data_IF_834377101636
#
_entry.id   IF_834377101636
#
_cell.length_a   1.000
_cell.length_b   1.000
_cell.length_c   1.000
_cell.angle_alpha   90.00
_cell.angle_beta   90.00
_cell.angle_gamma   90.00
#
_symmetry.space_group_name_H-M   'P 1'
#
loop_
_entity.id
_entity.type
_entity.pdbx_description
1 polymer ?
#
# COMPACT_ATOMS: atom_id res chain seq x y z
N UNK A 1 -4.02 -16.43 23.79
CA UNK A 1 -2.42 -15.81 24.04
C UNK A 1 -2.83 -14.36 23.62
N UNK A 2 -3.02 -13.55 23.11
CA UNK A 2 -2.75 -12.56 23.64
C UNK A 2 -3.08 -11.41 24.16
N UNK A 3 -4.21 -12.37 25.69
CA UNK A 3 -3.65 -11.65 27.15
C UNK A 3 -2.49 -11.97 27.76
N UNK A 4 -1.47 -12.34 27.03
CA UNK A 4 0.01 -12.69 27.32
C UNK A 4 0.84 -11.64 27.22
N UNK A 5 0.48 -11.11 25.79
CA UNK A 5 1.24 -10.10 24.82
C UNK A 5 0.78 -8.75 25.86
N UNK A 6 1.62 -8.09 26.60
CA UNK A 6 1.84 -6.39 27.08
C UNK A 6 2.43 -6.24 25.38
N UNK A 7 0.90 -5.15 25.36
CA UNK A 7 0.77 -4.39 24.51
C UNK A 7 0.92 -2.94 24.64
N UNK A 8 1.24 -1.97 24.75
CA UNK A 8 1.34 -0.60 25.26
C UNK A 8 -0.38 -0.31 24.53
N UNK A 9 -1.18 0.48 25.36
CA UNK A 9 -2.19 1.31 24.73
C UNK A 9 -1.81 2.46 24.78
N UNK A 10 -2.39 3.15 23.07
CA UNK A 10 -2.30 4.45 22.71
C UNK A 10 -3.67 5.23 23.74
N UNK A 11 -3.20 5.95 24.47
CA UNK A 11 -4.10 7.15 25.20
C UNK A 11 -4.28 8.28 24.57
N UNK A 12 -3.35 8.55 23.87
CA UNK A 12 -3.63 9.90 22.81
C UNK A 12 -2.75 10.36 21.64
N UNK A 13 -2.95 11.16 21.34
CA UNK A 13 -2.02 11.58 19.55
C UNK A 13 -1.97 12.87 19.80
N UNK A 14 -0.37 12.96 19.99
CA UNK A 14 -0.13 14.67 20.02
C UNK A 14 -0.12 14.98 18.30
N UNK A 15 -0.57 15.56 17.65
CA UNK A 15 -0.80 16.40 16.60
C UNK A 15 -0.24 17.79 16.50
N UNK A 16 1.30 18.17 15.46
CA UNK A 16 1.43 19.15 15.11
C UNK A 16 1.74 19.31 14.15
N UNK A 17 1.43 20.93 14.13
CA UNK A 17 1.58 22.16 12.78
C UNK A 17 3.68 21.60 12.28
N UNK A 18 4.14 20.85 11.55
CA UNK A 18 5.38 21.11 11.12
C UNK A 18 5.67 21.51 9.62
N UNK A 19 6.97 22.28 9.90
CA UNK A 19 7.47 23.33 8.87
C UNK A 19 8.96 22.75 8.66
N UNK A 20 9.65 22.12 7.52
CA UNK A 20 10.84 21.96 7.17
C UNK A 20 11.26 22.57 5.82
N UNK A 21 12.03 22.95 5.23
CA UNK A 21 13.28 23.21 4.05
C UNK A 21 13.32 22.19 3.16
N UNK A 22 12.51 21.19 3.32
CA UNK A 22 12.66 20.09 2.26
C UNK A 22 11.65 19.39 1.46
N UNK A 23 11.61 18.71 0.61
CA UNK A 23 10.89 17.95 0.06
C UNK A 23 10.27 17.42 0.64
N UNK A 24 9.19 16.64 0.59
CA UNK A 24 8.32 15.37 1.52
C UNK A 24 9.36 14.34 1.35
N UNK A 25 9.87 13.77 0.16
CA UNK A 25 10.20 12.82 -0.24
C UNK A 25 11.60 12.64 0.23
N UNK A 26 12.26 13.93 -0.05
CA UNK A 26 13.96 13.86 0.68
C UNK A 26 13.68 14.49 2.25
N UNK A 27 13.08 14.21 2.99
CA UNK A 27 12.00 14.00 3.97
C UNK A 27 12.37 12.43 4.81
N UNK A 28 11.57 12.10 4.34
CA UNK A 28 11.39 10.46 4.09
C UNK A 28 12.73 9.76 4.03
N UNK A 29 13.38 10.32 2.92
CA UNK A 29 14.45 9.34 2.31
C UNK A 29 15.52 9.20 3.66
N UNK A 30 15.48 10.30 5.02
CA UNK A 30 16.50 10.24 5.92
C UNK A 30 15.69 8.86 6.94
N UNK A 31 15.04 8.05 6.87
CA UNK A 31 14.28 7.02 7.56
C UNK A 31 14.27 5.58 6.22
N UNK A 32 14.52 5.89 5.09
CA UNK A 32 14.44 4.77 4.23
C UNK A 32 15.16 3.94 4.42
N UNK A 33 16.16 3.60 4.81
CA UNK A 33 16.89 2.59 5.42
C UNK A 33 17.09 1.87 6.83
N UNK A 34 15.77 2.44 7.98
CA UNK A 34 15.29 2.25 8.88
C UNK A 34 13.92 0.43 8.65
N UNK A 35 14.27 0.08 9.11
CA UNK A 35 13.27 -1.42 9.10
C UNK A 35 12.39 -0.73 9.90
N UNK A 36 10.89 -1.25 9.36
CA UNK A 36 9.87 -0.62 9.70
C UNK A 36 9.59 0.96 9.14
N UNK A 37 10.12 1.57 8.14
CA UNK A 37 9.83 2.57 7.53
C UNK A 37 8.91 2.37 6.34
N UNK A 38 7.33 2.78 5.92
CA UNK A 38 6.73 2.66 5.15
C UNK A 38 6.33 4.52 4.42
N UNK A 39 6.50 4.51 3.07
CA UNK A 39 6.50 5.52 2.35
C UNK A 39 5.23 5.36 1.76
N UNK A 40 3.76 6.65 1.50
CA UNK A 40 3.11 6.28 0.84
C UNK A 40 2.80 7.40 0.03
N UNK A 41 3.47 8.53 -1.56
CA UNK A 41 3.17 8.79 -2.35
C UNK A 41 1.87 8.88 -3.25
N UNK A 42 1.29 10.04 -3.37
CA UNK A 42 0.11 10.13 -4.46
C UNK A 42 0.76 11.23 -5.24
N UNK A 43 0.61 10.46 -6.70
CA UNK A 43 1.05 11.34 -7.78
C UNK A 43 0.17 11.69 -8.23
N UNK A 44 -0.23 12.47 -9.71
CA UNK A 44 -0.81 12.63 -10.35
C UNK A 44 -2.13 13.72 -10.04
N UNK A 45 -3.11 13.93 -10.20
CA UNK A 45 -4.29 14.81 -10.00
C UNK A 45 -5.58 14.44 -9.87
N UNK A 46 -5.75 13.38 -10.03
CA UNK A 46 -7.06 12.89 -9.26
C UNK A 46 -7.15 12.90 -7.96
N UNK A 47 -8.69 12.79 -7.75
CA UNK A 47 -9.11 13.56 -6.78
C UNK A 47 -9.02 12.32 -5.22
N UNK A 48 -8.27 11.09 -5.57
CA UNK A 48 -7.65 10.18 -4.70
C UNK A 48 -6.61 10.65 -4.34
N UNK A 49 -5.15 11.21 -4.59
CA UNK A 49 -4.31 11.74 -4.67
C UNK A 49 -3.66 12.68 -3.76
N UNK A 50 -4.31 12.98 -2.78
CA UNK A 50 -4.29 13.89 -1.73
C UNK A 50 -3.07 13.86 -0.70
N UNK A 51 -2.38 12.63 -0.11
CA UNK A 51 -1.23 12.63 0.85
C UNK A 51 -0.68 12.31 0.67
N UNK A 52 0.90 12.45 0.86
CA UNK A 52 2.03 12.10 1.54
C UNK A 52 1.55 11.33 2.89
N UNK A 53 2.57 10.31 2.46
CA UNK A 53 2.42 9.78 4.63
C UNK A 53 4.02 9.07 4.47
N UNK A 54 4.25 9.41 5.48
CA UNK A 54 5.62 8.96 6.34
C UNK A 54 5.46 8.35 7.35
N UNK A 55 5.53 6.95 7.74
CA UNK A 55 5.66 6.30 8.68
C UNK A 55 6.79 5.67 9.30
N UNK A 56 7.51 5.59 10.60
CA UNK A 56 8.56 5.36 10.63
C UNK A 56 9.18 5.15 12.42
N UNK A 57 10.09 5.03 12.51
CA UNK A 57 10.24 4.34 14.16
C UNK A 57 9.44 3.34 14.88
N UNK A 58 9.09 1.77 14.20
CA UNK A 58 7.99 0.98 14.40
C UNK A 58 8.23 0.63 16.25
N UNK A 59 7.38 0.48 16.58
CA UNK A 59 6.96 0.58 18.61
C UNK A 59 6.54 -0.95 18.11
N UNK A 60 5.80 -1.43 17.43
CA UNK A 60 5.05 -3.10 16.95
C UNK A 60 5.61 -3.16 15.56
N UNK A 61 6.31 -4.55 15.32
CA UNK A 61 6.13 -5.16 13.87
C UNK A 61 5.85 -6.83 14.02
N UNK A 62 4.90 -6.72 13.19
CA UNK A 62 4.18 -7.96 12.57
C UNK A 62 4.78 -8.57 10.93
N UNK A 63 5.37 -9.61 11.95
CA UNK A 63 5.56 -10.70 10.01
C UNK A 63 5.28 -12.38 10.50
N UNK A 64 5.09 -13.05 9.13
CA UNK A 64 5.51 -14.11 8.97
C UNK A 64 4.34 -14.80 8.23
N UNK A 65 4.44 -15.94 7.92
CA UNK A 65 3.62 -16.53 6.84
C UNK A 65 2.78 -17.48 7.65
N UNK A 66 1.88 -18.26 6.82
CA UNK A 66 0.78 -19.04 7.37
C UNK A 66 0.66 -18.92 8.53
N UNK A 67 0.77 -20.15 10.07
CA UNK A 67 0.74 -19.70 11.02
C UNK A 67 1.94 -19.43 12.09
N UNK A 68 3.38 -19.17 10.86
CA UNK A 68 4.04 -18.64 12.00
C UNK A 68 4.37 -17.40 12.00
N UNK A 69 3.79 -16.65 12.87
CA UNK A 69 4.11 -15.60 12.91
C UNK A 69 4.89 -15.06 14.33
N UNK A 70 5.61 -13.96 14.29
CA UNK A 70 6.47 -12.55 14.84
C UNK A 70 5.86 -11.48 15.28
N UNK A 71 5.08 -11.44 16.53
CA UNK A 71 5.08 -10.23 16.88
C UNK A 71 6.02 -9.30 17.72
N UNK A 72 6.94 -8.82 17.56
CA UNK A 72 7.84 -7.88 17.90
C UNK A 72 7.37 -6.31 18.71
N UNK A 73 7.65 -6.22 20.21
CA UNK A 73 7.25 -4.87 20.54
C UNK A 73 8.17 -4.10 21.66
N UNK A 74 8.56 -3.35 21.15
CA UNK A 74 9.12 -2.21 21.80
C UNK A 74 9.13 -1.97 23.13
N UNK A 75 9.93 -2.55 24.38
CA UNK A 75 9.91 -2.39 25.58
C UNK A 75 10.26 -0.61 26.36
N UNK A 76 9.92 -0.81 27.28
CA UNK A 76 10.19 0.71 28.45
C UNK A 76 12.01 0.82 28.21
N UNK A 77 12.57 0.40 27.67
CA UNK A 77 14.06 0.58 27.18
C UNK A 77 14.65 0.77 26.15
N UNK A 78 13.47 0.62 24.82
CA UNK A 78 14.02 0.79 23.72
C UNK A 78 14.31 -0.28 22.71
N UNK A 79 14.57 -1.86 23.78
CA UNK A 79 14.70 -3.06 23.11
C UNK A 79 13.23 -4.08 22.55
N UNK A 80 13.30 -4.65 21.34
CA UNK A 80 12.75 -5.76 20.93
C UNK A 80 12.37 -7.15 21.95
N UNK A 81 10.93 -7.10 22.64
CA UNK A 81 10.46 -9.00 22.77
C UNK A 81 10.19 -8.83 21.84
N UNK A 82 10.64 -10.45 21.50
CA UNK A 82 9.60 -11.01 20.31
C UNK A 82 8.70 -11.99 20.69
N UNK A 83 7.70 -12.42 20.11
CA UNK A 83 6.11 -13.37 20.31
C UNK A 83 6.04 -13.99 19.54
N UNK A 84 6.51 -15.24 19.12
CA UNK A 84 6.01 -16.23 18.05
C UNK A 84 4.78 -17.04 18.65
N UNK A 85 3.81 -16.81 17.80
CA UNK A 85 2.61 -17.31 17.74
C UNK A 85 2.13 -18.22 16.59
N UNK A 86 1.09 -19.06 16.61
CA UNK A 86 0.62 -19.91 15.76
C UNK A 86 -0.76 -19.78 15.33
N UNK A 87 -1.52 -18.61 15.96
CA UNK A 87 -2.33 -17.98 15.65
C UNK A 87 -3.14 -17.47 14.42
N UNK A 88 -4.38 -17.52 14.11
CA UNK A 88 -4.53 -17.49 12.43
C UNK A 88 -4.18 -16.13 12.32
N UNK A 89 -3.58 -15.56 10.73
CA UNK A 89 -3.17 -13.81 10.82
C UNK A 89 -4.23 -12.90 10.96
N UNK A 90 -5.70 -13.34 10.47
CA UNK A 90 -6.44 -12.52 10.38
C UNK A 90 -7.08 -12.21 11.88
N UNK A 91 -7.42 -13.29 12.66
CA UNK A 91 -7.73 -12.80 14.14
C UNK A 91 -6.69 -12.40 14.92
N UNK A 92 -5.50 -12.47 14.63
CA UNK A 92 -4.02 -12.36 15.28
C UNK A 92 -4.05 -10.02 15.04
N UNK A 93 -4.28 -9.72 13.09
CA UNK A 93 -4.37 -8.65 13.12
C UNK A 93 -5.73 -7.78 13.67
N UNK A 94 -6.68 -8.44 13.57
CA UNK A 94 -8.30 -7.63 14.54
C UNK A 94 -7.88 -7.73 15.42
N UNK A 95 -7.08 -8.33 16.78
CA UNK A 95 -7.17 -8.17 18.33
C UNK A 95 -6.32 -7.06 18.54
N UNK A 96 -5.02 -7.19 17.57
CA UNK A 96 -3.68 -5.81 17.74
C UNK A 96 -4.73 -4.39 16.96
N UNK A 97 -5.62 -4.44 15.97
CA UNK A 97 -6.44 -3.40 15.62
C UNK A 97 -7.15 -2.87 16.38
N UNK A 98 -8.08 -3.78 17.12
CA UNK A 98 -9.05 -3.43 18.18
C UNK A 98 -8.33 -2.79 19.45
N UNK A 99 -6.89 -3.34 19.81
CA UNK A 99 -6.11 -2.57 20.87
C UNK A 99 -5.59 -1.61 20.44
N UNK A 100 -5.07 -0.95 19.41
CA UNK A 100 -4.85 0.21 18.69
C UNK A 100 -5.70 1.16 18.33
N UNK A 101 -6.85 0.53 18.57
CA UNK A 101 -8.14 1.71 17.85
C UNK A 101 -8.03 2.58 18.82
N UNK A 102 -7.86 4.01 18.36
CA UNK A 102 -7.90 4.97 19.04
C UNK A 102 -9.32 6.10 18.32
N UNK A 103 -10.38 6.28 18.89
CA UNK A 103 -11.45 6.21 18.02
C UNK A 103 -11.53 8.15 18.61
N UNK A 104 -10.51 9.24 18.08
CA UNK A 104 -10.78 10.51 18.21
C UNK A 104 -11.65 11.27 17.11
N UNK A 105 -12.95 11.57 17.38
CA UNK A 105 -13.21 12.28 16.47
C UNK A 105 -12.59 13.81 15.84
N UNK A 106 -11.38 14.00 17.00
CA UNK A 106 -11.15 16.09 16.74
C UNK A 106 -10.28 15.80 15.26
N UNK A 107 -9.38 14.48 15.06
CA UNK A 107 -8.55 14.59 13.66
C UNK A 107 -9.01 14.35 12.65
N UNK A 108 -9.49 15.36 11.42
CA UNK A 108 -9.56 15.45 10.66
C UNK A 108 -8.35 15.13 9.31
N UNK A 109 -7.77 13.69 9.74
CA UNK A 109 -6.55 13.21 9.14
C UNK A 109 -7.13 12.05 8.30
N UNK A 110 -5.71 11.30 7.41
CA UNK A 110 -6.41 9.82 6.79
C UNK A 110 -6.12 9.10 7.72
N UNK A 111 -4.61 9.12 8.33
CA UNK A 111 -4.46 8.48 9.66
C UNK A 111 -3.61 9.25 10.81
N UNK A 112 -3.99 8.83 12.16
CA UNK A 112 -2.74 9.10 13.03
C UNK A 112 -2.38 8.27 13.24
N UNK A 113 -2.61 7.08 13.89
CA UNK A 113 -2.18 6.02 14.77
C UNK A 113 -2.61 4.50 13.74
N UNK A 114 -1.58 3.34 13.72
CA UNK A 114 -2.07 2.66 12.76
C UNK A 114 -1.29 1.52 12.80
N UNK A 115 -1.31 0.41 11.82
CA UNK A 115 -0.58 -0.48 11.28
C UNK A 115 0.22 -0.33 9.38
N UNK A 116 0.84 -0.32 8.97
CA UNK A 116 1.54 0.19 8.10
C UNK A 116 2.51 -1.01 7.43
N UNK A 117 1.98 -1.39 6.32
CA UNK A 117 2.80 -2.37 5.62
C UNK A 117 2.03 -3.06 4.51
N UNK A 118 2.48 -4.99 4.12
CA UNK A 118 1.37 -5.14 3.33
C UNK A 118 0.98 -6.84 3.86
N UNK A 119 -0.06 -7.57 3.08
CA UNK A 119 -0.86 -8.34 2.94
C UNK A 119 -0.17 -8.95 1.54
N UNK A 120 0.57 -10.25 1.70
CA UNK A 120 0.90 -10.87 0.38
C UNK A 120 -0.81 -11.44 -0.32
N UNK A 121 -0.40 -11.33 -1.72
CA UNK A 121 -1.97 -12.39 -2.30
C UNK A 121 -1.75 -13.79 -1.78
N UNK A 122 -0.85 -14.51 -1.29
CA UNK A 122 -1.18 -15.77 -0.44
C UNK A 122 -1.73 -16.18 0.42
N UNK A 123 -2.12 -14.97 1.08
CA UNK A 123 -2.73 -15.12 2.17
C UNK A 123 -4.48 -15.45 1.86
N UNK A 124 -4.58 -15.25 0.80
CA UNK A 124 -5.30 -16.27 -0.34
C UNK A 124 -6.36 -17.22 0.39
N UNK A 125 -5.41 -18.12 0.61
CA UNK A 125 -5.01 -19.51 1.39
C UNK A 125 -5.24 -19.76 2.82
N UNK A 126 -5.56 -19.07 3.55
CA UNK A 126 -6.23 -18.91 4.85
C UNK A 126 -7.66 -18.64 4.49
N UNK A 127 -8.32 -17.96 3.51
CA UNK A 127 -9.84 -17.96 3.34
C UNK A 127 -10.26 -18.94 2.40
N UNK A 128 -9.46 -20.18 1.24
CA UNK A 128 -10.07 -20.59 0.47
C UNK A 128 -9.53 -21.63 0.56
N UNK A 129 -9.60 -22.66 0.46
CA UNK A 129 -8.90 -24.69 0.35
C UNK A 129 -8.25 -24.51 -1.37
N UNK A 130 -7.10 -23.70 -1.37
CA UNK A 130 -6.52 -23.09 -2.68
C UNK A 130 -6.07 -24.35 -2.87
N UNK A 131 -6.08 -25.09 -4.38
CA UNK A 131 -4.89 -26.18 -4.57
C UNK A 131 -3.34 -25.55 -4.88
N UNK A 132 -2.06 -25.40 -3.93
CA UNK A 132 -1.22 -25.04 -3.67
C UNK A 132 -0.23 -25.73 -4.56
N UNK A 133 -0.21 -25.01 -5.89
CA UNK A 133 0.25 -24.87 -6.92
C UNK A 133 1.40 -24.54 -7.46
N UNK A 134 2.30 -23.26 -6.50
CA UNK A 134 3.53 -22.78 -6.58
C UNK A 134 4.43 -22.42 -5.61
N UNK A 135 5.71 -22.76 -5.50
CA UNK A 135 6.65 -22.57 -4.23
C UNK A 135 6.68 -20.97 -3.99
N UNK A 136 6.12 -20.50 -2.87
CA UNK A 136 6.80 -19.14 -2.66
C UNK A 136 8.19 -19.09 -2.42
N UNK A 137 8.07 -17.37 -2.69
CA UNK A 137 9.12 -16.79 -2.88
C UNK A 137 10.14 -17.07 -1.62
N UNK A 138 9.42 -16.59 -0.12
CA UNK A 138 9.72 -16.73 1.20
C UNK A 138 9.85 -15.21 1.57
N UNK A 139 8.89 -14.68 0.98
CA UNK A 139 8.75 -13.29 1.64
C UNK A 139 7.42 -13.75 2.30
N UNK A 140 7.63 -12.89 3.59
CA UNK A 140 6.29 -12.95 4.42
C UNK A 140 5.29 -13.07 3.79
N UNK A 141 3.56 -13.53 4.25
CA UNK A 141 2.43 -12.65 3.90
C UNK A 141 2.06 -12.06 4.35
N UNK A 142 2.64 -11.60 5.60
CA UNK A 142 2.18 -10.80 6.47
C UNK A 142 3.47 -9.79 6.78
N UNK A 143 3.00 -8.12 6.71
CA UNK A 143 4.43 -7.34 7.48
C UNK A 143 3.91 -6.15 7.64
N UNK A 144 3.88 -6.22 8.59
CA UNK A 144 2.80 -5.14 9.31
C UNK A 144 3.87 -4.33 10.53
N UNK A 145 3.68 -2.75 10.54
CA UNK A 145 4.45 -2.24 11.39
C UNK A 145 3.77 -1.00 12.32
N UNK A 146 3.35 -1.01 13.33
CA UNK A 146 3.00 0.53 14.16
C UNK A 146 4.03 1.52 14.41
N UNK A 147 4.22 2.32 13.59
CA UNK A 147 4.94 3.41 13.83
C UNK A 147 5.06 4.39 14.82
N UNK A 148 5.61 4.57 15.94
CA UNK A 148 5.91 6.22 16.93
C UNK A 148 5.57 7.53 16.26
N UNK A 149 5.97 7.33 14.96
CA UNK A 149 6.11 8.76 14.42
C UNK A 149 5.13 8.79 12.76
N UNK A 150 4.62 9.49 12.74
CA UNK A 150 3.85 9.69 11.48
C UNK A 150 3.84 10.94 10.81
N UNK A 151 3.96 11.53 9.85
CA UNK A 151 4.52 12.32 9.09
C UNK A 151 3.31 12.54 7.96
N UNK A 152 2.47 13.56 7.81
CA UNK A 152 1.51 13.82 7.11
C UNK A 152 1.65 15.25 6.08
N UNK A 153 1.87 14.86 4.86
CA UNK A 153 1.64 15.83 4.02
C UNK A 153 0.20 16.46 3.40
N UNK A 154 -0.88 17.28 3.30
CA UNK A 154 -1.76 17.84 2.25
C UNK A 154 -1.51 18.22 1.16
N UNK A 155 -0.97 17.59 -0.15
CA UNK A 155 -0.85 17.96 -1.54
C UNK A 155 -1.64 19.34 -1.63
N UNK A 156 -2.74 19.45 -1.18
CA UNK A 156 -3.62 20.54 -1.95
C UNK A 156 -3.35 21.95 -0.93
N UNK A 157 -3.11 21.88 0.16
CA UNK A 157 -3.18 22.83 1.45
C UNK A 157 -1.08 23.00 1.48
N UNK A 158 -0.43 22.02 1.21
CA UNK A 158 0.68 22.18 1.38
C UNK A 158 0.96 22.09 2.94
N UNK A 159 0.20 21.64 3.87
CA UNK A 159 0.30 21.24 5.48
C UNK A 159 0.85 20.39 5.53
N UNK A 160 1.96 20.40 6.55
CA UNK A 160 2.35 19.12 6.73
C UNK A 160 1.87 19.20 8.73
N UNK A 161 1.59 17.95 8.97
CA UNK A 161 1.04 17.42 10.30
C UNK A 161 2.21 16.35 10.65
N UNK A 162 2.82 16.38 12.11
CA UNK A 162 3.55 15.15 12.94
C UNK A 162 2.45 14.77 13.65
N UNK A 163 2.36 13.26 13.65
CA UNK A 163 1.53 12.47 14.71
C UNK A 163 2.36 11.64 15.27
N UNK A 164 2.51 11.39 16.87
CA UNK A 164 2.55 11.26 18.00
C UNK A 164 1.93 10.42 18.65
N UNK A 165 2.08 9.21 18.79
CA UNK A 165 1.29 8.30 20.10
C UNK A 165 1.72 8.66 21.21
N UNK A 166 0.54 8.70 21.92
CA UNK A 166 1.25 8.80 23.97
C UNK A 166 0.85 7.35 24.30
N UNK A 167 1.77 6.71 24.64
CA UNK A 167 1.50 5.38 25.35
C UNK A 167 1.03 5.59 26.61
N UNK A 168 0.16 4.21 27.38
CA UNK A 168 0.34 4.09 28.91
C UNK A 168 1.25 4.15 29.29
N UNK A 169 2.44 3.60 28.90
CA UNK A 169 3.55 3.49 29.78
C UNK A 169 4.59 4.68 29.55
N UNK A 170 4.38 6.06 28.78
CA UNK A 170 4.67 7.07 28.81
C UNK A 170 4.50 7.77 30.37
N UNK A 171 5.78 8.28 30.88
CA UNK A 171 5.84 8.93 32.49
C UNK A 171 5.76 10.40 32.14
N UNK A 172 4.94 11.14 30.94
CA UNK A 172 4.38 12.52 30.53
C UNK A 172 4.86 12.56 29.68
N UNK A 173 5.17 13.95 29.24
CA UNK A 173 5.22 14.80 28.00
C UNK A 173 6.81 14.48 27.52
N UNK A 174 7.88 13.95 28.57
CA UNK A 174 9.21 13.98 28.13
C UNK A 174 9.42 13.33 27.07
N UNK A 175 8.51 11.82 26.85
CA UNK A 175 8.68 10.18 26.34
C UNK A 175 8.39 11.20 24.71
N UNK A 176 7.15 12.00 24.78
CA UNK A 176 6.76 12.36 23.82
C UNK A 176 7.63 13.89 22.88
N UNK A 177 8.50 14.33 23.53
CA UNK A 177 9.09 15.16 23.26
C UNK A 177 10.33 14.17 22.74
N UNK A 178 10.89 13.50 23.18
CA UNK A 178 11.87 12.79 22.97
C UNK A 178 12.00 12.29 21.55
N UNK A 179 10.62 11.88 20.95
CA UNK A 179 10.19 11.15 19.85
C UNK A 179 10.08 12.36 18.55
N UNK A 180 9.32 13.32 18.98
CA UNK A 180 9.66 14.61 18.23
C UNK A 180 11.12 14.90 18.16
N UNK A 181 11.92 14.91 18.80
CA UNK A 181 13.60 15.42 18.75
C UNK A 181 13.91 14.55 18.37
N UNK A 182 14.07 12.71 18.26
CA UNK A 182 14.40 11.88 17.38
C UNK A 182 14.19 12.21 15.89
N UNK A 183 13.04 12.26 15.64
CA UNK A 183 12.56 12.95 14.04
C UNK A 183 13.13 14.15 13.50
N UNK A 184 12.96 15.17 14.50
CA UNK A 184 13.95 16.27 14.01
C UNK A 184 15.14 16.47 13.71
N UNK A 185 15.81 15.33 14.82
CA UNK A 185 17.40 15.44 14.42
C UNK A 185 17.69 14.54 13.38
N UNK A 186 16.59 13.18 13.25
CA UNK A 186 16.59 12.73 11.85
C UNK A 186 16.42 13.32 10.59
N UNK A 187 15.91 14.38 10.48
CA UNK A 187 15.74 15.53 9.44
C UNK A 187 17.03 16.58 9.06
N UNK A 188 17.86 16.79 10.04
CA UNK A 188 19.34 17.17 9.98
C UNK A 188 19.65 16.50 9.38
N UNK A 189 20.19 15.19 9.45
CA UNK A 189 20.89 14.36 8.92
C UNK A 189 21.23 14.82 7.19
N UNK A 190 22.29 14.86 6.72
CA UNK A 190 22.57 14.62 5.32
C UNK A 190 21.81 13.28 4.29
N UNK A 191 20.95 13.47 3.60
CA UNK A 191 21.15 12.47 2.31
C UNK A 191 21.47 12.65 1.52
N UNK A 192 21.92 11.57 0.63
CA UNK A 192 22.19 12.13 -0.60
C UNK A 192 21.69 10.63 -1.56
N UNK A 193 20.65 10.63 -2.69
CA UNK A 193 20.36 10.23 -3.58
C UNK A 193 21.07 8.71 -3.49
N UNK A 194 21.15 7.78 -3.16
CA UNK A 194 22.07 6.17 -3.42
C UNK A 194 21.94 6.39 -4.80
N UNK A 195 22.69 5.54 -5.39
CA UNK A 195 22.52 5.09 -6.86
C UNK A 195 22.14 3.60 -6.89
N UNK A 196 21.54 3.41 -8.09
CA UNK A 196 21.02 1.94 -8.20
C UNK A 196 21.47 1.26 -9.49
N UNK A 197 21.71 -0.11 -9.27
CA UNK A 197 22.02 -0.35 -10.80
C UNK A 197 21.39 -1.86 -10.71
N UNK A 198 20.87 -2.34 -12.15
CA UNK A 198 19.91 -3.32 -12.30
C UNK A 198 21.43 -3.69 -13.31
N UNK A 199 21.04 -5.39 -13.56
CA UNK A 199 21.84 -5.87 -14.34
C UNK A 199 21.74 -6.07 -16.04
N UNK A 200 22.87 -5.97 -16.63
CA UNK A 200 22.49 -5.72 -17.93
C UNK A 200 22.62 -7.01 -18.66
N UNK A 201 22.34 -8.51 -17.88
CA UNK A 201 22.01 -9.49 -18.20
C UNK A 201 20.67 -9.68 -18.87
N UNK A 202 19.63 -8.41 -18.36
CA UNK A 202 18.57 -8.54 -19.12
C UNK A 202 17.71 -9.17 -17.63
N UNK A 203 15.86 -9.75 -18.47
CA UNK A 203 15.07 -9.85 -17.25
C UNK A 203 14.51 -11.30 -17.88
N UNK A 204 15.05 -12.50 -16.42
CA UNK A 204 13.88 -13.57 -16.47
C UNK A 204 12.98 -13.72 -16.31
N UNK A 205 12.51 -13.89 -16.81
CA UNK A 205 10.91 -14.63 -17.23
C UNK A 205 10.68 -15.49 -16.48
N UNK A 206 9.55 -16.05 -15.75
CA UNK A 206 8.98 -17.36 -15.02
C UNK A 206 8.38 -18.10 -16.57
N UNK A 207 8.02 -17.37 -17.61
CA UNK A 207 7.57 -17.82 -18.70
C UNK A 207 8.68 -17.52 -20.07
N UNK A 208 8.91 -19.25 -20.67
CA UNK A 208 9.34 -18.45 -22.09
C UNK A 208 8.25 -17.95 -22.80
N UNK A 209 8.60 -17.32 -23.76
CA UNK A 209 7.50 -16.68 -24.41
C UNK A 209 6.30 -18.09 -24.87
N UNK A 210 6.62 -19.13 -25.46
CA UNK A 210 5.85 -19.78 -26.28
C UNK A 210 4.83 -20.79 -24.94
N UNK A 211 5.10 -20.63 -24.30
CA UNK A 211 4.86 -21.42 -22.93
C UNK A 211 4.07 -20.22 -22.16
N UNK A 212 3.95 -18.90 -22.16
CA UNK A 212 3.22 -17.99 -21.89
C UNK A 212 2.16 -17.93 -22.94
N UNK A 213 2.35 -17.52 -24.05
CA UNK A 213 1.28 -17.93 -25.31
C UNK A 213 0.27 -18.97 -25.25
N UNK A 214 1.34 -20.17 -24.62
CA UNK A 214 0.06 -21.63 -24.55
C UNK A 214 -0.73 -21.79 -23.60
N UNK A 215 -0.67 -20.85 -22.18
CA UNK A 215 -1.45 -20.62 -21.13
C UNK A 215 -2.08 -19.74 -21.68
N UNK A 216 -2.19 -18.77 -22.35
CA UNK A 216 -3.20 -17.73 -23.11
C UNK A 216 -4.55 -18.50 -23.58
N UNK A 217 -4.12 -19.45 -24.68
CA UNK A 217 -4.50 -20.13 -25.38
C UNK A 217 -5.33 -21.10 -24.16
N UNK A 218 -4.88 -21.65 -23.56
CA UNK A 218 -5.43 -22.18 -23.02
C UNK A 218 -6.80 -21.76 -21.79
N UNK A 219 -6.91 -20.80 -21.38
CA UNK A 219 -7.86 -19.97 -20.62
C UNK A 219 -8.76 -18.94 -21.50
N UNK A 220 -8.35 -18.94 -23.37
CA UNK A 220 -9.05 -18.47 -23.93
C UNK A 220 -10.42 -19.45 -24.23
N UNK A 221 -9.89 -21.03 -24.43
CA UNK A 221 -10.33 -22.20 -24.29
C UNK A 221 -11.27 -22.62 -22.90
N UNK A 222 -10.57 -22.05 -21.99
CA UNK A 222 -11.79 -22.28 -20.86
C UNK A 222 -12.96 -21.10 -20.88
N UNK A 223 -12.49 -20.28 -21.88
CA UNK A 223 -13.46 -18.86 -21.47
C UNK A 223 -14.63 -19.26 -22.53
N UNK A 224 -14.64 -19.84 -23.52
CA UNK A 224 -15.31 -20.42 -24.67
C UNK A 224 -16.14 -21.33 -24.53
N UNK A 225 -15.46 -22.32 -23.25
CA UNK A 225 -16.27 -23.50 -23.02
C UNK A 225 -17.40 -23.07 -21.32
N UNK A 226 -17.12 -21.34 -21.12
CA UNK A 226 -18.15 -21.24 -20.03
C UNK A 226 -17.39 -22.12 -18.56
N UNK A 227 -15.91 -22.79 -18.66
CA UNK A 227 -15.42 -22.91 -17.51
C UNK A 227 -15.37 -21.65 -16.87
N UNK A 228 -14.61 -20.95 -16.81
CA UNK A 228 -14.49 -19.28 -16.29
C UNK A 228 -14.86 -18.61 -16.85
N UNK A 229 -15.20 -17.19 -16.60
CA UNK A 229 -15.33 -15.71 -17.12
C UNK A 229 -14.65 -14.64 -17.03
N UNK A 230 -13.37 -14.90 -16.42
CA UNK A 230 -12.37 -14.41 -16.46
C UNK A 230 -11.23 -14.84 -15.44
N UNK A 231 -9.81 -14.53 -16.04
CA UNK A 231 -8.97 -14.88 -15.39
C UNK A 231 -7.38 -13.69 -15.54
N UNK A 232 -6.61 -13.79 -14.22
CA UNK A 232 -5.77 -13.10 -14.39
C UNK A 232 -3.87 -13.96 -14.61
N UNK A 233 -3.42 -13.96 -15.98
CA UNK A 233 -2.56 -14.47 -15.73
C UNK A 233 -1.27 -13.81 -15.97
N UNK A 234 -0.68 -13.77 -14.45
CA UNK A 234 0.58 -13.12 -13.95
C UNK A 234 1.83 -13.56 -14.63
N UNK A 235 3.11 -12.69 -15.11
CA UNK A 235 4.29 -13.38 -15.15
C UNK A 235 5.40 -12.33 -14.57
N UNK A 236 5.90 -13.00 -13.73
CA UNK A 236 7.30 -12.70 -13.11
C UNK A 236 8.76 -12.57 -14.07
N UNK A 237 9.21 -11.24 -14.32
CA UNK A 237 10.62 -10.85 -14.10
C UNK A 237 11.51 -10.48 -12.85
N UNK A 238 12.60 -10.74 -13.46
CA UNK A 238 13.92 -11.03 -12.24
C UNK A 238 15.37 -10.25 -12.97
N UNK A 239 15.79 -9.71 -11.91
CA UNK A 239 16.89 -9.21 -12.64
C UNK A 239 17.75 -9.06 -11.23
N UNK A 240 19.37 -9.00 -11.19
CA UNK A 240 19.95 -9.33 -10.06
C UNK A 240 19.84 -7.11 -9.94
N UNK A 241 19.45 -6.75 -8.75
CA UNK A 241 19.70 -5.29 -8.37
C UNK A 241 20.41 -4.90 -7.20
N UNK A 242 21.55 -4.15 -7.16
CA UNK A 242 22.29 -3.33 -6.31
C UNK A 242 22.08 -2.21 -6.33
N UNK A 243 22.27 -1.46 -4.82
CA UNK A 243 22.18 -0.11 -4.45
C UNK A 243 21.06 0.57 -3.18
N UNK A 244 21.02 1.60 -3.74
CA UNK A 244 19.32 2.12 -2.56
C UNK A 244 18.32 1.86 -3.27
N UNK A 245 17.75 1.12 -3.17
CA UNK A 245 15.98 0.67 -3.22
C UNK A 245 14.84 1.77 -3.47
N UNK A 246 15.60 2.60 -2.09
CA UNK A 246 14.46 4.05 -2.28
C UNK A 246 15.12 5.02 -3.44
N UNK A 247 16.09 5.66 -4.25
CA UNK A 247 16.55 5.71 -4.80
C UNK A 247 15.88 5.70 -6.22
N UNK A 248 15.19 4.20 -6.55
CA UNK A 248 14.71 3.47 -7.39
C UNK A 248 13.24 4.02 -7.30
N UNK A 249 12.74 4.05 -6.32
CA UNK A 249 11.30 4.30 -6.11
C UNK A 249 11.31 5.76 -6.46
N UNK A 250 11.82 6.48 -5.52
CA UNK A 250 11.60 7.92 -6.14
C UNK A 250 11.72 8.03 -7.95
N UNK A 251 12.77 7.54 -8.38
CA UNK A 251 12.97 7.44 -9.63
C UNK A 251 11.92 6.80 -10.60
N UNK A 252 10.78 5.82 -10.57
CA UNK A 252 9.90 5.62 -11.02
C UNK A 252 8.91 6.39 -10.44
N UNK A 253 8.21 6.91 -9.62
CA UNK A 253 7.46 8.08 -9.23
C UNK A 253 7.96 9.23 -9.92
N UNK A 254 8.76 9.61 -9.91
CA UNK A 254 9.37 10.50 -10.72
C UNK A 254 8.85 10.63 -12.15
N UNK A 255 9.09 9.29 -13.01
CA UNK A 255 8.43 8.75 -14.14
C UNK A 255 7.33 8.47 -14.68
N UNK A 256 6.46 8.47 -13.46
CA UNK A 256 5.44 7.85 -13.58
C UNK A 256 4.49 8.04 -12.47
N UNK A 257 4.20 9.09 -11.92
CA UNK A 257 3.14 9.57 -10.76
C UNK A 257 2.29 8.75 -10.49
N UNK A 258 1.57 8.00 -9.64
CA UNK A 258 0.39 7.23 -9.71
C UNK A 258 0.20 7.68 -8.40
N UNK A 259 -1.73 7.39 -7.94
CA UNK A 259 -2.01 7.89 -6.75
C UNK A 259 -1.53 7.01 -5.37
N UNK A 260 -1.04 5.60 -5.48
CA UNK A 260 -0.93 4.63 -4.50
C UNK A 260 0.13 4.11 -4.61
N UNK A 261 1.33 4.96 -4.83
CA UNK A 261 2.42 4.35 -4.67
C UNK A 261 3.38 4.40 -3.59
N UNK A 262 3.75 2.86 -3.00
CA UNK A 262 4.46 2.62 -1.73
C UNK A 262 5.86 2.26 -1.62
N UNK A 263 6.80 2.96 -0.63
CA UNK A 263 7.69 2.07 0.05
C UNK A 263 7.81 0.79 0.81
N UNK A 264 8.32 0.30 1.19
CA UNK A 264 8.22 -0.69 2.73
C UNK A 264 10.01 -1.05 2.98
N UNK A 265 10.10 -0.42 3.68
CA UNK A 265 11.80 -1.33 4.09
C UNK A 265 11.35 -2.43 5.40
N UNK A 266 11.28 -3.64 5.14
CA UNK A 266 11.13 -4.87 5.60
C UNK A 266 12.47 -5.24 6.12
N UNK A 267 13.41 -4.36 6.04
CA UNK A 267 14.98 -5.34 6.81
C UNK A 267 15.45 -5.82 6.14
N UNK A 268 14.74 -7.05 5.54
CA UNK A 268 15.53 -8.27 4.72
C UNK A 268 15.21 -7.92 3.50
N UNK A 269 14.50 -7.05 3.17
CA UNK A 269 13.48 -7.09 1.57
C UNK A 269 13.21 -5.60 1.92
N UNK A 270 13.12 -5.12 0.63
CA UNK A 270 12.35 -3.75 0.34
C UNK A 270 10.72 -4.00 -0.23
N UNK A 271 9.71 -3.78 -0.50
CA UNK A 271 8.72 -3.44 -1.23
C UNK A 271 8.77 -1.96 -2.27
N UNK A 272 8.73 -1.87 -3.21
CA UNK A 272 8.64 -0.70 -4.18
C UNK A 272 7.36 -1.46 -5.10
N UNK A 273 6.08 -0.21 -4.77
CA UNK A 273 4.90 -0.30 -5.51
C UNK A 273 4.88 0.78 -5.99
N UNK A 274 4.28 1.04 -7.37
CA UNK A 274 3.82 1.79 -8.38
C UNK A 274 2.54 1.66 -8.60
N UNK A 275 1.72 0.99 -7.98
CA UNK A 275 -0.11 0.90 -8.23
C UNK A 275 -0.25 1.89 -8.57
N UNK A 276 -1.25 2.49 -9.65
CA UNK A 276 -2.49 3.13 -9.76
C UNK A 276 -3.71 2.73 -9.35
N UNK A 277 -3.72 1.86 -8.71
CA UNK A 277 -5.55 1.25 -7.95
C UNK A 277 -5.88 1.19 -6.95
N UNK A 278 -6.58 1.40 -5.59
CA UNK A 278 -7.29 1.61 -4.75
C UNK A 278 -8.31 0.19 -4.59
N UNK A 279 -7.26 -0.76 -3.71
CA UNK A 279 -8.66 -2.20 -3.33
C UNK A 279 -9.87 -1.27 -2.71
N UNK A 280 -9.60 -0.84 -0.99
CA UNK A 280 -10.36 -0.46 -0.34
C UNK A 280 -10.03 0.72 0.52
N UNK A 281 -11.18 2.02 0.92
CA UNK A 281 -10.91 2.81 1.82
C UNK A 281 -12.06 3.12 2.58
N UNK A 282 -11.80 2.42 4.14
CA UNK A 282 -12.51 2.47 4.76
C UNK A 282 -12.45 4.18 5.94
N UNK A 283 -13.53 4.96 5.57
CA UNK A 283 -13.39 6.26 6.47
C UNK A 283 -14.64 6.62 7.08
N UNK A 284 -15.02 6.12 8.43
CA UNK A 284 -16.05 6.03 9.40
C UNK A 284 -17.02 4.96 8.70
N UNK A 285 -17.80 5.63 8.47
CA UNK A 285 -18.81 4.53 7.92
C UNK A 285 -19.23 4.26 6.75
N UNK A 286 -18.21 5.10 5.40
CA UNK A 286 -18.21 4.79 4.40
C UNK A 286 -16.86 4.08 4.05
N UNK A 287 -17.45 2.90 3.03
CA UNK A 287 -16.14 2.13 2.36
C UNK A 287 -16.31 2.57 0.84
N UNK A 288 -15.10 3.12 0.31
CA UNK A 288 -14.87 3.15 -1.10
C UNK A 288 -13.96 1.79 -1.84
N UNK A 289 -14.15 1.69 -3.03
CA UNK A 289 -13.68 1.10 -3.80
C UNK A 289 -13.48 1.53 -5.26
N UNK A 290 -11.72 1.40 -5.98
CA UNK A 290 -11.85 2.14 -7.43
C UNK A 290 -11.43 1.12 -8.59
N UNK A 291 -12.17 0.24 -9.22
CA UNK A 291 -11.50 -0.30 -9.82
C UNK A 291 -11.14 0.29 -11.10
N UNK A 292 -10.00 -0.26 -11.93
CA UNK A 292 -9.92 0.01 -13.09
C UNK A 292 -9.91 -1.08 -14.03
N UNK A 293 -10.37 -0.83 -15.46
CA UNK A 293 -10.25 -1.59 -16.45
C UNK A 293 -10.02 -0.53 -17.73
N UNK A 294 -9.63 -1.00 -18.03
CA UNK A 294 -9.21 -0.13 -20.04
C UNK A 294 -8.34 0.79 -19.80
N UNK A 295 -7.57 0.29 -20.52
CA UNK A 295 -5.99 1.26 -21.04
C UNK A 295 -5.62 1.64 -21.79
N UNK A 296 -5.12 2.45 -22.02
CA UNK A 296 -4.55 3.15 -23.76
C UNK A 296 -3.85 4.20 -23.48
N UNK A 297 -2.90 4.01 -23.94
CA UNK A 297 -1.03 4.84 -23.77
C UNK A 297 -1.77 6.46 -24.58
N UNK A 298 -1.15 7.11 -23.48
CA UNK A 298 -1.31 8.75 -24.04
C UNK A 298 -0.58 8.98 -25.17
N UNK A 299 -0.93 9.70 -26.31
CA UNK A 299 -1.15 10.43 -27.71
C UNK A 299 0.72 10.96 -27.73
N UNK A 300 1.24 10.93 -28.70
CA UNK A 300 2.63 11.71 -28.91
C UNK A 300 1.95 12.96 -29.49
N UNK A 301 0.57 13.14 -30.28
CA UNK A 301 0.26 14.30 -30.07
C UNK A 301 -1.01 14.93 -29.49
N UNK A 302 -1.34 15.87 -29.84
CA UNK A 302 -3.00 16.59 -28.86
C UNK A 302 -3.88 16.21 -29.97
N UNK A 303 -3.90 15.51 -30.91
CA UNK A 303 -4.58 15.01 -31.73
C UNK A 303 -4.83 13.65 -31.45
N UNK A 304 -4.00 12.91 -31.16
CA UNK A 304 -3.52 11.33 -31.01
C UNK A 304 -4.25 11.01 -29.77
N UNK A 305 -3.61 11.94 -28.97
CA UNK A 305 -4.41 12.00 -27.74
C UNK A 305 -5.32 12.15 -27.32
N UNK A 306 -6.33 12.65 -28.37
CA UNK A 306 -7.67 12.69 -28.05
C UNK A 306 -8.33 11.54 -28.55
N UNK A 307 -8.04 11.00 -29.86
CA UNK A 307 -8.29 9.85 -30.47
C UNK A 307 -8.34 8.74 -29.36
N UNK A 308 -6.85 8.56 -28.89
CA UNK A 308 -6.94 7.41 -27.63
C UNK A 308 -7.70 7.48 -26.47
N UNK A 309 -8.41 9.23 -26.34
CA UNK A 309 -9.17 8.58 -24.93
C UNK A 309 -10.60 8.36 -25.65
N UNK A 310 -10.85 9.20 -26.88
CA UNK A 310 -11.98 8.41 -27.34
C UNK A 310 -12.73 7.17 -27.55
N UNK A 311 -10.84 6.81 -28.42
CA UNK A 311 -11.30 5.06 -28.10
C UNK A 311 -11.75 4.67 -27.35
N UNK A 312 -10.64 4.57 -26.19
CA UNK A 312 -11.28 4.37 -25.12
C UNK A 312 -12.60 4.38 -24.55
N UNK A 313 -13.05 5.40 -24.23
CA UNK A 313 -14.46 6.17 -23.50
C UNK A 313 -15.73 5.13 -24.76
N UNK A 314 -15.20 4.85 -26.09
CA UNK A 314 -16.00 4.15 -27.00
C UNK A 314 -15.64 2.14 -26.93
N UNK A 315 -14.87 2.18 -26.10
CA UNK A 315 -14.57 0.47 -26.06
C UNK A 315 -15.91 -0.64 -25.52
N UNK A 316 -16.01 -1.35 -26.60
CA UNK A 316 -17.35 -1.87 -25.56
C UNK A 316 -16.78 -3.01 -24.95
N UNK A 317 -15.85 -3.48 -25.21
CA UNK A 317 -14.82 -4.58 -24.44
C UNK A 317 -14.45 -3.70 -23.25
N UNK A 318 -13.96 -2.55 -22.87
CA UNK A 318 -13.75 -1.96 -21.71
C UNK A 318 -14.36 -1.99 -20.60
N UNK A 319 -15.79 -1.28 -21.50
CA UNK A 319 -16.95 -1.30 -20.69
C UNK A 319 -17.51 -2.63 -20.41
N UNK A 320 -17.52 -3.28 -21.06
CA UNK A 320 -18.44 -4.83 -20.60
C UNK A 320 -17.56 -5.26 -19.44
N UNK A 321 -16.40 -5.24 -19.28
CA UNK A 321 -15.35 -6.02 -18.12
C UNK A 321 -15.29 -4.99 -16.93
N UNK A 322 -15.54 -3.60 -17.29
CA UNK A 322 -15.67 -2.65 -16.06
C UNK A 322 -17.29 -2.64 -15.63
N UNK A 323 -17.82 -3.20 -15.97
CA UNK A 323 -19.54 -3.62 -15.56
C UNK A 323 -19.12 -4.64 -14.92
N UNK A 324 -19.01 -5.57 -15.45
CA UNK A 324 -18.76 -6.86 -14.71
C UNK A 324 -17.81 -6.72 -13.27
N UNK A 325 -16.89 -6.22 -13.33
CA UNK A 325 -16.16 -5.88 -12.02
C UNK A 325 -16.90 -5.28 -11.07
N UNK A 326 -17.52 -3.97 -11.34
CA UNK A 326 -18.09 -3.27 -11.01
C UNK A 326 -19.17 -4.24 -10.41
N UNK A 327 -20.14 -5.06 -10.95
CA UNK A 327 -20.84 -5.82 -10.59
C UNK A 327 -20.80 -6.56 -9.06
N UNK A 328 -19.42 -6.96 -9.79
CA UNK A 328 -18.48 -8.10 -8.58
C UNK A 328 -18.54 -7.38 -7.03
N UNK A 329 -18.03 -5.97 -6.77
CA UNK A 329 -17.75 -4.84 -5.98
C UNK A 329 -18.89 -4.66 -5.31
N UNK A 330 -19.83 -4.73 -5.78
CA UNK A 330 -21.47 -4.28 -5.51
C UNK A 330 -21.79 -5.34 -4.96
N UNK A 331 -21.65 -6.20 -5.29
CA UNK A 331 -21.80 -7.97 -4.71
C UNK A 331 -21.09 -8.30 -3.38
N UNK A 332 -19.88 -7.82 -3.49
CA UNK A 332 -18.70 -7.96 -1.90
C UNK A 332 -19.36 -7.22 -1.23
N UNK A 333 -19.39 -5.79 -1.82
CA UNK A 333 -19.62 -4.72 -0.28
C UNK A 333 -21.09 -4.36 0.35
N UNK A 334 -21.68 -5.06 -0.84
CA UNK A 334 -23.11 -4.98 -0.06
C UNK A 334 -23.62 -6.76 0.99
N UNK A 335 -22.21 -7.37 0.92
CA UNK A 335 -22.62 -8.40 2.22
C UNK A 335 -21.73 -8.18 3.61
N UNK A 336 -20.97 -6.28 3.56
CA UNK A 336 -20.47 -6.25 4.83
C UNK A 336 -21.29 -4.67 5.41
N UNK A 337 -21.94 -4.09 4.14
CA UNK A 337 -22.36 -2.48 4.14
C UNK A 337 -23.75 -3.15 4.91
N UNK A 338 -24.96 -1.93 4.70
CA UNK A 338 -25.85 -1.52 5.19
C UNK A 338 -27.05 -1.85 4.08
N UNK A 339 -28.17 -2.57 3.94
CA UNK A 339 -28.86 -3.17 2.86
C UNK A 339 -29.46 -2.05 1.98
N UNK A 340 -29.06 -1.63 0.81
CA UNK A 340 -29.35 -0.61 0.03
C UNK A 340 -28.55 0.46 -0.22
N UNK A 341 -27.31 0.15 0.47
CA UNK A 341 -26.63 1.35 1.02
C UNK A 341 -25.55 1.49 -0.37
N UNK A 342 -25.16 0.33 -1.34
CA UNK A 342 -24.00 0.54 -2.24
C UNK A 342 -24.59 1.27 -3.27
N UNK A 343 -23.47 1.98 -3.38
CA UNK A 343 -23.97 3.21 -4.75
C UNK A 343 -22.54 3.75 -5.85
N UNK A 344 -22.80 3.56 -7.24
CA UNK A 344 -22.04 3.55 -8.24
C UNK A 344 -21.99 5.28 -8.55
N UNK A 345 -20.92 5.81 -7.78
CA UNK A 345 -20.99 7.27 -7.36
C UNK A 345 -20.24 7.92 -9.10
N UNK A 346 -19.50 7.21 -9.53
CA UNK A 346 -18.86 7.33 -10.98
C UNK A 346 -18.56 5.64 -11.93
N UNK A 347 -18.78 5.83 -12.78
CA UNK A 347 -19.30 4.86 -13.78
C UNK A 347 -18.48 5.20 -14.87
N UNK A 348 -17.27 4.85 -15.74
CA UNK A 348 -16.64 4.77 -16.69
C UNK A 348 -15.88 6.15 -16.77
N UNK A 349 -15.53 6.49 -15.62
CA UNK A 349 -14.74 7.64 -15.83
C UNK A 349 -13.55 7.73 -16.54
N UNK A 350 -12.84 8.32 -17.43
CA UNK A 350 -12.29 8.63 -17.75
C UNK A 350 -10.70 9.48 -17.64
N UNK A 351 -9.87 8.67 -16.61
CA UNK A 351 -9.03 9.27 -15.93
C UNK A 351 -7.27 9.34 -16.76
N UNK A 352 -6.89 10.68 -16.64
CA UNK A 352 -5.43 10.63 -17.55
C UNK A 352 -4.82 10.69 -16.21
N UNK A 353 -3.56 10.14 -16.76
CA UNK A 353 -2.01 10.12 -16.15
C UNK A 353 -1.34 10.20 -17.29
N UNK A 354 0.05 10.42 -17.06
CA UNK A 354 1.10 10.63 -17.89
C UNK A 354 1.42 10.14 -18.63
N UNK A 355 1.28 9.54 -19.06
CA UNK A 355 1.52 7.79 -20.01
C UNK A 355 0.26 7.22 -20.59
N UNK A 356 -0.81 7.04 -19.35
CA UNK A 356 -1.71 6.38 -20.22
C UNK A 356 -3.02 6.56 -19.67
N UNK A 357 -4.56 6.51 -19.99
CA UNK A 357 -5.58 7.09 -20.07
C UNK A 357 -6.15 5.60 -19.06
N UNK A 358 -7.02 6.02 -18.50
CA UNK A 358 -7.41 4.77 -17.44
C UNK A 358 -9.03 4.89 -17.58
N UNK A 359 -9.98 3.69 -18.16
CA UNK A 359 -11.55 3.52 -17.33
C UNK A 359 -11.33 3.72 -16.09
N UNK A 360 -12.37 4.21 -14.95
CA UNK A 360 -12.20 4.13 -13.49
C UNK A 360 -13.76 3.96 -13.43
N UNK A 361 -14.45 3.00 -12.62
CA UNK A 361 -15.47 3.47 -11.52
C UNK A 361 -15.25 3.36 -10.09
N UNK A 362 -16.37 4.52 -9.47
CA UNK A 362 -16.22 4.32 -7.95
C UNK A 362 -17.70 4.12 -7.28
#
# INVERSE_FOLDING_TARGET
MCEKLFLPRITDIVIRGFNFDLTFEDAAARFSQQEGTVVLLSGSDQDCARYHILAADPWLMLKGSGNTLCVKVKDSAGGFVCHQTDQDPFDLVDALVKKLSFLDKRFNLPVAAGLFGYFAYDLKDKIEDLPQTCVGDGLPDICLYAPSVILIQDRQTRENRLCLPVFDWDKGQKEVLAREEYFINRLKHSWRPGSFHADNAGLVSSFAKPEYLSAVLQIIEHLRQGDIYQANLSQRFETGFSGDAYALFLELFKKNPAPFFAFVQAGDHQVVSTSPERFLKVAGQTVETRPIKGTIARGETPEQDRENARTLSLSTKDDAELTMIVDLMRNDLSRVTEHDSVEVTAHKRLEAYDNVFHLVSV
#
